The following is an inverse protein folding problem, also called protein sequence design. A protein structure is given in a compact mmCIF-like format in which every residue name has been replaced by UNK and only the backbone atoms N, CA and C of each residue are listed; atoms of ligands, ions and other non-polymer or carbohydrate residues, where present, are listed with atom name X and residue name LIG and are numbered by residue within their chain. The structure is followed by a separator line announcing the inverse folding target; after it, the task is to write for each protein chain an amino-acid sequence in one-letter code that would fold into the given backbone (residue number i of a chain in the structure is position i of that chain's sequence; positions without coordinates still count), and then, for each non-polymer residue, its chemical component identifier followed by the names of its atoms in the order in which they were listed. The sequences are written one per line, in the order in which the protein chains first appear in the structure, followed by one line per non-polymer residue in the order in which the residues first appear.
data_IF_340498674984
#
_entry.id   IF_340498674984
#
_cell.length_a   1.000
_cell.length_b   1.000
_cell.length_c   1.000
_cell.angle_alpha   90.00
_cell.angle_beta   90.00
_cell.angle_gamma   90.00
#
_symmetry.space_group_name_H-M   'P 1'
#
loop_
_entity.id
_entity.type
_entity.pdbx_description
1 polymer ?
#
# COMPACT_ATOMS: atom_id res chain seq x y z
N UNK A 1 12.51 12.24 -57.08
CA UNK A 1 13.15 12.95 -56.74
C UNK A 1 11.23 13.79 -57.20
N UNK A 2 10.76 14.00 -56.31
CA UNK A 2 9.18 15.10 -56.51
C UNK A 2 9.06 15.40 -55.18
N UNK A 3 9.84 17.11 -55.59
CA UNK A 3 9.18 17.75 -54.17
C UNK A 3 7.69 17.75 -53.96
N UNK A 4 7.15 17.35 -52.97
CA UNK A 4 5.78 17.67 -52.66
C UNK A 4 5.64 18.99 -52.45
N UNK A 5 5.16 19.86 -53.23
CA UNK A 5 4.67 21.48 -53.12
C UNK A 5 3.93 21.66 -51.62
N UNK A 6 4.66 22.01 -50.72
CA UNK A 6 3.74 22.00 -49.03
C UNK A 6 2.99 23.21 -49.14
N UNK A 7 1.64 22.64 -49.48
CA UNK A 7 0.93 23.89 -49.43
C UNK A 7 0.86 24.49 -47.99
N UNK A 8 1.40 25.43 -47.84
CA UNK A 8 2.01 26.06 -46.17
C UNK A 8 0.51 27.39 -46.67
N UNK A 9 -0.20 27.71 -45.66
CA UNK A 9 -1.12 29.12 -45.26
C UNK A 9 -0.37 30.47 -45.55
N UNK A 10 -0.42 31.14 -46.10
CA UNK A 10 0.43 32.38 -46.39
C UNK A 10 -0.14 33.22 -45.17
N UNK A 11 -0.89 33.16 -44.59
CA UNK A 11 -1.55 34.04 -43.70
C UNK A 11 -1.88 32.98 -42.72
N UNK A 12 -0.88 32.74 -41.31
CA UNK A 12 -1.35 32.34 -40.09
C UNK A 12 -2.29 33.28 -39.35
N UNK A 13 -3.38 32.38 -38.91
CA UNK A 13 -4.29 33.13 -37.72
C UNK A 13 -3.46 33.61 -36.48
N UNK A 14 -4.21 34.62 -36.02
CA UNK A 14 -3.32 35.08 -35.30
C UNK A 14 -3.43 34.35 -33.68
N UNK A 15 -4.61 34.08 -33.14
CA UNK A 15 -4.87 32.75 -32.49
C UNK A 15 -4.03 31.60 -32.58
N UNK A 16 -2.97 31.35 -33.58
CA UNK A 16 -2.30 30.45 -33.29
C UNK A 16 -0.97 30.96 -32.99
N UNK A 17 -0.57 32.05 -33.43
CA UNK A 17 0.66 32.77 -33.39
C UNK A 17 0.70 33.48 -31.40
N UNK A 18 -0.22 34.06 -30.74
CA UNK A 18 -0.93 33.91 -29.94
C UNK A 18 -0.71 32.64 -28.67
N UNK A 19 -1.18 31.48 -29.10
CA UNK A 19 -1.16 30.36 -28.27
C UNK A 19 0.12 30.00 -28.39
N UNK A 20 1.20 29.80 -29.44
CA UNK A 20 2.06 29.55 -29.46
C UNK A 20 3.19 30.41 -28.79
N UNK A 21 3.19 31.70 -28.80
CA UNK A 21 4.05 32.44 -27.86
C UNK A 21 3.12 32.41 -26.14
N UNK A 22 1.88 32.20 -25.90
CA UNK A 22 2.13 31.97 -24.90
C UNK A 22 2.23 30.58 -24.41
N UNK A 23 2.49 29.42 -25.16
CA UNK A 23 3.02 28.47 -24.65
C UNK A 23 4.73 28.49 -24.67
N UNK A 24 5.03 28.93 -25.31
CA UNK A 24 6.66 29.43 -24.93
C UNK A 24 6.92 30.38 -24.05
N UNK A 25 6.36 31.25 -23.51
CA UNK A 25 6.86 31.93 -22.50
C UNK A 25 6.31 31.12 -21.00
N UNK A 26 5.10 30.12 -21.44
CA UNK A 26 5.13 28.93 -19.96
C UNK A 26 6.19 28.44 -20.05
N UNK A 27 6.88 28.03 -21.04
CA UNK A 27 8.03 26.57 -20.85
C UNK A 27 9.30 27.44 -20.04
N UNK A 28 9.30 28.88 -21.09
CA UNK A 28 10.63 29.43 -20.13
C UNK A 28 10.61 29.94 -18.75
N UNK A 29 9.19 30.45 -18.15
CA UNK A 29 8.95 30.95 -16.74
C UNK A 29 8.68 29.89 -16.10
N UNK A 30 8.90 28.55 -16.27
CA UNK A 30 8.98 27.43 -15.29
C UNK A 30 10.49 26.56 -15.84
N UNK A 31 10.85 25.67 -14.83
CA UNK A 31 12.04 25.13 -14.57
C UNK A 31 12.00 23.83 -15.53
N UNK A 32 10.27 22.84 -14.80
CA UNK A 32 10.07 21.70 -15.40
C UNK A 32 9.19 21.19 -16.18
N UNK A 33 9.28 21.16 -17.35
CA UNK A 33 7.86 20.74 -18.56
C UNK A 33 7.81 19.11 -18.43
N UNK A 34 6.60 18.74 -17.80
CA UNK A 34 6.32 17.32 -18.54
C UNK A 34 4.96 17.58 -20.12
N UNK A 35 4.80 16.08 -20.24
CA UNK A 35 4.29 15.50 -21.56
C UNK A 35 3.04 14.80 -21.12
N UNK A 36 2.12 15.03 -20.53
CA UNK A 36 0.59 14.00 -19.80
C UNK A 36 -0.67 14.19 -20.58
N UNK A 37 -0.44 12.57 -21.05
CA UNK A 37 -2.03 11.91 -21.51
C UNK A 37 -2.97 12.67 -20.58
N UNK A 38 -3.85 12.81 -21.67
CA UNK A 38 -5.54 13.83 -20.88
C UNK A 38 -6.66 12.48 -21.31
N UNK A 39 -6.20 11.74 -22.32
CA UNK A 39 -7.21 10.98 -22.27
C UNK A 39 -8.37 10.05 -21.89
N UNK A 40 -9.78 10.16 -22.42
CA UNK A 40 -10.86 9.71 -21.17
C UNK A 40 -10.86 10.11 -20.30
N UNK A 41 -10.66 11.68 -19.47
CA UNK A 41 -10.82 11.94 -18.58
C UNK A 41 -12.06 13.21 -19.14
N UNK A 42 -13.15 12.55 -18.05
CA UNK A 42 -14.22 13.73 -18.26
C UNK A 42 -14.08 15.32 -17.75
N UNK A 43 -14.61 16.45 -18.40
CA UNK A 43 -14.28 17.98 -18.73
C UNK A 43 -14.24 18.31 -16.97
N UNK A 44 -15.53 17.34 -16.06
CA UNK A 44 -15.31 18.00 -14.39
C UNK A 44 -14.34 17.17 -14.19
N UNK A 45 -14.09 16.35 -13.47
CA UNK A 45 -12.98 15.79 -13.47
C UNK A 45 -11.67 16.47 -13.74
N UNK A 46 -11.01 16.85 -15.11
CA UNK A 46 -10.28 17.49 -15.33
C UNK A 46 -10.03 19.25 -15.28
N UNK A 47 -11.28 19.00 -14.33
CA UNK A 47 -11.64 20.52 -14.11
C UNK A 47 -11.14 21.08 -12.48
N UNK A 48 -11.56 19.74 -11.83
CA UNK A 48 -10.99 19.32 -10.46
C UNK A 48 -9.45 19.01 -10.46
N UNK A 49 -8.82 18.17 -10.70
CA UNK A 49 -7.30 18.32 -11.02
C UNK A 49 -6.60 19.39 -11.51
N UNK A 50 -7.38 20.16 -12.61
CA UNK A 50 -6.69 21.34 -12.98
C UNK A 50 -6.59 22.03 -11.41
N UNK A 51 -7.76 22.43 -10.37
CA UNK A 51 -7.88 22.80 -9.03
C UNK A 51 -7.13 22.96 -8.11
N UNK A 52 -6.52 21.32 -8.06
CA UNK A 52 -5.57 20.75 -6.96
C UNK A 52 -4.31 20.78 -7.25
N UNK A 53 -3.54 20.88 -8.67
CA UNK A 53 -2.52 21.22 -8.98
C UNK A 53 -2.41 22.90 -9.22
N UNK A 54 -3.31 23.88 -8.56
CA UNK A 54 -3.02 25.19 -8.76
C UNK A 54 -2.40 25.41 -7.77
N UNK A 55 -0.71 25.65 -7.86
CA UNK A 55 -0.19 26.62 -7.31
C UNK A 55 1.14 25.52 -7.09
N UNK A 56 1.06 24.30 -7.72
CA UNK A 56 2.22 23.71 -7.73
C UNK A 56 2.67 23.57 -9.07
N UNK A 57 1.61 23.20 -10.36
CA UNK A 57 1.99 23.16 -11.54
C UNK A 57 0.58 23.51 -12.39
N UNK A 58 1.37 24.05 -13.63
CA UNK A 58 0.31 24.43 -14.52
C UNK A 58 -0.30 23.36 -15.68
N UNK A 59 -1.43 23.40 -15.99
CA UNK A 59 -1.83 21.65 -16.97
C UNK A 59 -2.35 23.07 -18.20
N UNK A 60 -1.47 23.34 -19.59
CA UNK A 60 -1.88 23.46 -20.43
C UNK A 60 -1.95 23.26 -21.79
N UNK A 61 -3.68 22.85 -21.88
CA UNK A 61 -4.01 22.01 -23.14
C UNK A 61 -4.01 23.01 -24.47
N UNK A 62 -3.32 22.80 -25.47
CA UNK A 62 -3.27 22.90 -26.75
C UNK A 62 -3.10 22.07 -28.03
N UNK A 63 -3.17 22.38 -29.17
CA UNK A 63 -2.92 21.52 -30.59
C UNK A 63 -1.75 21.03 -30.19
N UNK A 64 -1.35 19.23 -30.58
CA UNK A 64 -0.38 18.96 -30.41
C UNK A 64 0.63 19.43 -31.51
N UNK A 65 0.73 20.33 -32.63
CA UNK A 65 0.94 21.11 -33.98
C UNK A 65 1.70 21.96 -33.01
N UNK A 66 0.83 22.87 -32.15
CA UNK A 66 1.40 24.51 -31.54
C UNK A 66 1.96 24.19 -30.33
N UNK A 67 2.05 22.48 -29.64
CA UNK A 67 3.01 22.17 -28.73
C UNK A 67 4.06 21.90 -29.11
N UNK A 68 4.61 21.31 -29.97
CA UNK A 68 5.83 20.98 -30.38
C UNK A 68 6.16 21.70 -31.21
N UNK A 69 6.04 22.75 -31.96
CA UNK A 69 6.36 23.82 -32.38
C UNK A 69 6.92 24.51 -31.39
N UNK A 70 6.38 25.01 -30.14
CA UNK A 70 6.97 25.73 -28.46
C UNK A 70 7.75 24.99 -28.01
N UNK A 71 7.72 23.51 -28.22
CA UNK A 71 8.56 22.63 -27.77
C UNK A 71 9.94 22.89 -28.79
N UNK A 72 9.90 23.18 -29.81
CA UNK A 72 11.23 22.93 -30.94
C UNK A 72 11.76 24.30 -30.31
N UNK A 73 11.15 25.60 -30.40
CA UNK A 73 11.32 26.62 -30.34
C UNK A 73 12.60 27.16 -28.99
N UNK A 74 11.77 26.55 -27.82
CA UNK A 74 12.54 26.70 -26.32
C UNK A 74 13.73 25.31 -25.99
N UNK A 75 13.81 24.65 -27.52
CA UNK A 75 14.98 23.45 -26.90
C UNK A 75 14.54 22.34 -26.57
N UNK A 76 13.20 21.97 -26.12
CA UNK A 76 13.25 20.77 -25.73
C UNK A 76 12.39 20.00 -27.03
N UNK A 77 13.33 19.55 -27.62
CA UNK A 77 12.79 18.75 -28.78
C UNK A 77 12.48 17.39 -28.93
N UNK A 78 13.23 16.83 -27.70
CA UNK A 78 13.18 15.41 -26.86
C UNK A 78 12.04 15.02 -26.62
N UNK A 79 10.77 16.20 -26.34
CA UNK A 79 9.74 15.56 -25.70
C UNK A 79 8.11 15.34 -27.07
N UNK A 80 9.20 16.11 -28.08
CA UNK A 80 8.60 16.17 -29.20
C UNK A 80 8.00 14.85 -29.93
N UNK A 81 8.60 13.67 -29.52
CA UNK A 81 8.23 12.52 -29.35
C UNK A 81 7.27 11.79 -28.15
N UNK A 82 6.88 12.28 -27.40
CA UNK A 82 6.20 12.10 -26.82
C UNK A 82 4.63 12.73 -27.18
N UNK A 83 4.63 13.55 -27.69
CA UNK A 83 3.02 14.57 -28.19
C UNK A 83 2.47 13.88 -29.17
N UNK A 84 1.67 12.63 -28.78
CA UNK A 84 0.98 12.38 -29.60
C UNK A 84 -0.66 11.81 -28.84
N UNK A 85 -1.51 11.99 -29.64
CA UNK A 85 -3.20 11.58 -29.25
C UNK A 85 -3.25 13.13 -28.44
N UNK A 86 -4.83 12.57 -27.47
CA UNK A 86 -4.86 13.39 -26.42
C UNK A 86 -4.12 14.14 -25.38
N UNK A 87 -3.31 14.87 -25.61
CA UNK A 87 -1.90 15.32 -24.84
C UNK A 87 -2.08 16.39 -24.42
N UNK A 88 -1.99 16.91 -23.00
CA UNK A 88 -1.23 18.67 -22.04
C UNK A 88 0.08 18.61 -22.07
N UNK A 89 0.28 20.03 -21.98
CA UNK A 89 1.88 20.30 -21.15
C UNK A 89 1.35 20.70 -19.63
N UNK A 90 2.36 20.06 -18.70
CA UNK A 90 2.17 20.48 -17.70
C UNK A 90 3.54 20.89 -17.23
N UNK A 91 3.43 22.30 -16.66
CA UNK A 91 4.45 22.81 -15.95
C UNK A 91 4.78 23.13 -14.85
N UNK A 92 5.60 23.09 -13.68
CA UNK A 92 6.43 23.06 -12.82
C UNK A 92 7.75 23.38 -12.07
N UNK A 93 7.63 24.18 -11.71
CA UNK A 93 8.72 24.71 -10.53
C UNK A 93 9.54 23.66 -9.89
N UNK A 94 9.07 22.61 -9.85
CA UNK A 94 8.79 21.58 -8.80
C UNK A 94 9.64 20.66 -9.46
N UNK A 95 9.84 19.64 -8.08
CA UNK A 95 11.35 18.77 -8.64
C UNK A 95 10.26 17.29 -9.80
N UNK A 96 10.76 16.92 -11.00
CA UNK A 96 9.95 15.78 -11.67
C UNK A 96 9.50 14.40 -10.99
N UNK A 97 10.05 13.77 -9.81
CA UNK A 97 9.63 12.78 -9.16
C UNK A 97 8.39 13.32 -7.91
N UNK A 98 8.22 14.61 -7.54
CA UNK A 98 6.92 15.00 -6.36
C UNK A 98 6.62 15.55 -7.80
N UNK A 99 6.18 15.64 -8.89
CA UNK A 99 5.56 16.36 -9.19
C UNK A 99 4.71 14.91 -9.97
N UNK A 100 5.64 13.77 -10.78
CA UNK A 100 5.10 12.46 -10.82
C UNK A 100 4.13 12.16 -9.75
N UNK A 101 4.57 12.43 -8.58
CA UNK A 101 3.88 11.62 -7.19
C UNK A 101 2.72 12.49 -6.86
N UNK A 102 2.63 13.82 -7.15
CA UNK A 102 1.54 14.67 -7.46
C UNK A 102 0.41 14.10 -8.35
N UNK A 103 0.59 14.13 -9.72
CA UNK A 103 0.16 13.54 -10.65
C UNK A 103 -0.89 12.38 -10.39
N UNK A 104 0.17 11.74 -9.79
CA UNK A 104 -0.49 10.06 -9.22
C UNK A 104 -1.34 10.03 -8.32
N UNK A 105 -1.25 11.02 -7.40
CA UNK A 105 -1.92 11.40 -5.86
C UNK A 105 -3.65 11.87 -6.57
N UNK A 106 -3.54 12.57 -7.58
CA UNK A 106 -4.54 13.43 -8.10
C UNK A 106 -5.22 12.29 -9.15
N UNK A 107 -4.80 11.01 -9.18
CA UNK A 107 -5.65 10.05 -10.04
C UNK A 107 -6.82 9.94 -9.03
N UNK A 108 -8.03 9.88 -9.75
CA UNK A 108 -9.37 9.97 -9.25
C UNK A 108 -10.10 8.41 -9.69
N UNK A 109 -10.48 7.82 -8.99
CA UNK A 109 -11.59 6.82 -9.29
C UNK A 109 -12.98 7.33 -10.21
N UNK A 110 -13.52 6.82 -11.12
CA UNK A 110 -14.10 6.99 -12.57
C UNK A 110 -15.06 5.55 -12.75
N UNK A 111 -16.20 5.65 -13.22
CA UNK A 111 -17.11 4.65 -13.53
C UNK A 111 -16.02 3.93 -15.39
N UNK A 112 -16.37 3.21 -15.63
CA UNK A 112 -16.09 2.37 -16.45
C UNK A 112 -17.42 2.10 -17.41
N UNK A 113 -17.43 2.95 -19.20
CA UNK A 113 -17.95 2.62 -20.09
C UNK A 113 -18.67 1.32 -20.77
N UNK A 114 -18.92 0.57 -21.28
CA UNK A 114 -19.67 -0.23 -22.19
C UNK A 114 -18.76 0.19 -23.55
N UNK A 115 -17.88 -0.96 -23.66
CA UNK A 115 -17.12 -1.03 -24.82
C UNK A 115 -16.16 -0.52 -24.73
N UNK A 116 -16.29 -0.25 -23.67
CA UNK A 116 -13.97 0.32 -22.63
C UNK A 116 -13.58 -0.97 -22.62
N UNK A 117 -11.86 -0.83 -22.88
CA UNK A 117 -10.90 -2.20 -22.74
C UNK A 117 -10.89 -1.52 -20.71
N UNK A 118 -10.71 -2.93 -20.13
CA UNK A 118 -10.58 -2.81 -18.54
C UNK A 118 -8.82 -2.70 -18.50
N UNK A 119 -8.38 -1.41 -17.95
CA UNK A 119 -7.50 -0.95 -17.77
C UNK A 119 -6.47 -2.48 -16.44
N UNK A 120 -7.30 -2.22 -15.45
CA UNK A 120 -7.68 -2.94 -14.25
C UNK A 120 -8.45 -4.56 -14.03
N UNK A 121 -8.13 -5.03 -13.18
CA UNK A 121 -9.32 -6.43 -13.22
C UNK A 121 -10.38 -5.76 -12.22
N UNK A 122 -11.91 -6.24 -12.54
CA UNK A 122 -12.84 -5.58 -12.03
C UNK A 122 -13.31 -6.14 -11.11
N UNK A 123 -13.27 -6.14 -9.74
CA UNK A 123 -13.85 -6.93 -8.86
C UNK A 123 -15.28 -6.25 -7.83
N UNK A 124 -16.09 -7.61 -7.60
CA UNK A 124 -16.90 -6.80 -7.02
C UNK A 124 -16.71 -7.33 -5.01
N UNK A 125 -16.23 -6.02 -4.07
CA UNK A 125 -16.39 -6.66 -2.99
C UNK A 125 -16.98 -7.15 -2.16
N UNK A 126 -16.47 -8.01 -1.28
CA UNK A 126 -17.31 -8.74 -0.35
C UNK A 126 -18.35 -7.55 0.59
N UNK A 127 -19.71 -8.54 0.51
CA UNK A 127 -20.63 -7.11 1.43
C UNK A 127 -21.62 -6.72 1.11
N UNK A 128 -22.61 -5.50 2.13
CA UNK A 128 -24.08 -5.52 1.71
C UNK A 128 -23.79 -4.55 0.23
N UNK A 129 -24.51 -4.91 -0.94
CA UNK A 129 -25.00 -3.14 -1.58
C UNK A 129 -25.65 -2.88 -1.55
N UNK A 130 -26.44 -2.96 -0.28
CA UNK A 130 -27.53 -1.87 0.25
C UNK A 130 -28.79 -1.51 -1.34
N UNK A 131 -28.86 -2.50 -1.49
CA UNK A 131 -29.55 -2.16 -2.97
C UNK A 131 -30.98 -3.64 -2.21
N UNK A 132 -31.72 -3.03 -2.54
CA UNK A 132 -33.55 -3.88 -2.29
C UNK A 132 -33.51 -5.26 -3.11
N UNK A 133 -33.75 -6.10 -2.66
CA UNK A 133 -34.38 -7.33 -3.07
C UNK A 133 -35.12 -7.61 -4.60
N UNK A 134 -34.47 -7.50 -5.33
CA UNK A 134 -35.04 -7.22 -6.86
C UNK A 134 -34.39 -8.68 -8.21
N UNK A 135 -35.08 -7.70 -9.18
CA UNK A 135 -34.12 -8.60 -10.38
C UNK A 135 -32.43 -8.30 -10.38
N UNK A 136 -32.06 -7.46 -9.81
CA UNK A 136 -30.83 -6.89 -9.91
C UNK A 136 -29.74 -8.58 -9.08
N UNK A 137 -30.44 -9.04 -8.10
CA UNK A 137 -29.35 -10.56 -7.87
C UNK A 137 -29.13 -11.31 -9.14
N UNK A 138 -30.53 -11.06 -9.87
CA UNK A 138 -29.88 -12.12 -11.37
C UNK A 138 -28.52 -11.96 -11.80
N UNK A 139 -28.79 -10.53 -12.07
CA UNK A 139 -27.82 -9.53 -13.05
C UNK A 139 -26.43 -9.94 -12.46
N UNK A 140 -26.47 -9.49 -11.08
CA UNK A 140 -25.43 -9.84 -10.32
C UNK A 140 -24.44 -11.51 -10.80
N UNK A 141 -25.46 -12.46 -10.95
CA UNK A 141 -25.05 -13.71 -10.91
C UNK A 141 -24.65 -14.07 -12.38
N UNK A 142 -25.19 -13.22 -13.30
CA UNK A 142 -25.32 -13.46 -14.17
C UNK A 142 -23.89 -12.96 -14.90
N UNK A 143 -23.08 -11.95 -14.44
CA UNK A 143 -22.20 -11.69 -14.72
C UNK A 143 -21.10 -12.25 -13.72
N UNK A 144 -21.47 -12.72 -13.04
CA UNK A 144 -20.47 -14.14 -12.23
C UNK A 144 -19.96 -13.69 -10.56
N UNK A 145 -20.58 -12.76 -10.42
CA UNK A 145 -20.55 -12.43 -8.75
C UNK A 145 -21.38 -13.71 -7.81
N UNK A 146 -20.97 -14.14 -6.47
CA UNK A 146 -21.06 -14.74 -5.60
C UNK A 146 -22.81 -13.77 -4.77
N UNK A 147 -23.72 -13.70 -5.36
CA UNK A 147 -24.55 -12.84 -4.51
C UNK A 147 -26.06 -13.70 -4.40
N UNK A 148 -26.07 -13.17 -2.76
CA UNK A 148 -27.79 -13.85 -2.72
C UNK A 148 -28.82 -12.46 -1.64
N UNK A 149 -29.36 -13.56 -0.75
CA UNK A 149 -30.43 -11.96 -0.58
C UNK A 149 -30.14 -12.48 0.92
N UNK A 150 -29.88 -11.65 1.14
CA UNK A 150 -29.88 -11.97 3.81
C UNK A 150 -30.21 -10.51 3.84
N UNK A 151 -30.97 -11.14 5.29
CA UNK A 151 -31.44 -9.47 5.71
C UNK A 151 -32.00 -8.81 5.14
N UNK A 152 -32.67 -8.62 3.98
CA UNK A 152 -33.54 -7.90 3.30
C UNK A 152 -32.83 -6.64 2.20
N UNK A 153 -31.50 -7.55 1.88
CA UNK A 153 -30.91 -6.80 0.97
C UNK A 153 -30.00 -7.96 0.03
N UNK A 154 -29.45 -7.55 -0.79
CA UNK A 154 -28.35 -8.08 -1.45
C UNK A 154 -27.18 -8.31 -0.96
N UNK A 155 -26.42 -9.19 -0.50
CA UNK A 155 -25.08 -9.13 -0.22
C UNK A 155 -24.50 -10.14 -0.84
N UNK A 156 -23.02 -10.09 -1.19
CA UNK A 156 -22.12 -10.48 -1.90
C UNK A 156 -21.20 -11.25 -0.74
N UNK A 157 -21.17 -12.41 -1.70
CA UNK A 157 -20.79 -13.52 -0.36
C UNK A 157 -19.32 -13.89 -0.18
N UNK A 158 -18.23 -13.07 -1.48
CA UNK A 158 -16.75 -13.17 -1.94
C UNK A 158 -16.26 -12.47 -2.67
N UNK A 159 -14.93 -11.88 -2.57
CA UNK A 159 -14.31 -10.84 -4.09
C UNK A 159 -14.49 -11.50 -5.00
N UNK A 160 -15.64 -11.10 -5.81
CA UNK A 160 -15.85 -12.01 -7.06
C UNK A 160 -15.16 -11.18 -8.52
N UNK A 161 -14.24 -11.55 -9.10
CA UNK A 161 -13.55 -11.26 -10.17
C UNK A 161 -14.85 -11.26 -11.43
N UNK A 162 -15.12 -10.37 -11.60
CA UNK A 162 -16.13 -10.36 -12.77
C UNK A 162 -15.73 -9.52 -14.49
N UNK A 163 -14.44 -9.50 -14.37
CA UNK A 163 -13.49 -9.06 -16.23
C UNK A 163 -12.30 -8.55 -15.09
N UNK A 164 -11.40 -10.00 -16.45
CA UNK A 164 -9.94 -9.69 -16.43
C UNK A 164 -9.22 -8.22 -16.91
N UNK A 165 -8.59 -7.48 -16.44
CA UNK A 165 -7.73 -6.72 -17.29
C UNK A 165 -7.53 -6.87 -18.76
N UNK A 166 -8.15 -5.53 -19.64
CA UNK A 166 -7.67 -6.19 -21.14
C UNK A 166 -9.00 -6.46 -22.18
N UNK A 167 -10.08 -7.01 -21.17
CA UNK A 167 -11.29 -6.98 -21.65
C UNK A 167 -12.56 -6.11 -21.75
N UNK A 168 -13.25 -6.22 -22.91
CA UNK A 168 -13.66 -5.24 -23.08
C UNK A 168 -15.60 -5.02 -22.12
N UNK A 169 -15.73 -4.01 -21.64
CA UNK A 169 -16.67 -4.06 -20.43
C UNK A 169 -18.42 -3.91 -21.59
N UNK A 170 -18.73 -5.12 -20.96
CA UNK A 170 -20.43 -5.37 -21.57
C UNK A 170 -21.24 -4.38 -20.72
N UNK A 171 -22.32 -4.17 -21.62
CA UNK A 171 -23.78 -3.44 -20.79
C UNK A 171 -23.87 -3.87 -19.47
N UNK A 172 -24.75 -5.01 -19.39
CA UNK A 172 -24.56 -5.47 -18.25
C UNK A 172 -23.57 -5.07 -17.09
N UNK A 173 -22.26 -5.29 -17.13
CA UNK A 173 -20.72 -5.32 -16.42
C UNK A 173 -21.32 -3.55 -16.06
N UNK A 174 -21.36 -2.82 -16.69
CA UNK A 174 -21.64 -1.50 -16.75
C UNK A 174 -22.74 -1.00 -15.78
N UNK A 175 -23.86 -1.44 -16.02
CA UNK A 175 -24.98 -1.41 -15.33
C UNK A 175 -24.94 -1.60 -13.60
N UNK A 176 -24.47 -3.01 -13.39
CA UNK A 176 -24.30 -3.70 -12.58
C UNK A 176 -23.31 -2.19 -11.33
N UNK A 177 -21.97 -2.22 -12.11
CA UNK A 177 -21.03 -1.14 -11.73
C UNK A 177 -22.04 0.07 -11.16
N UNK A 178 -22.37 0.87 -12.17
CA UNK A 178 -23.28 2.12 -11.80
C UNK A 178 -24.35 1.96 -10.41
N UNK A 179 -24.53 0.48 -10.37
CA UNK A 179 -25.75 0.64 -9.54
C UNK A 179 -24.97 -0.02 -8.17
N UNK A 180 -24.11 -0.15 -8.32
CA UNK A 180 -23.22 -0.53 -6.94
C UNK A 180 -22.29 0.60 -6.48
N UNK A 181 -22.59 2.05 -7.30
CA UNK A 181 -21.34 3.09 -7.16
C UNK A 181 -20.13 2.44 -7.33
N UNK A 182 -19.55 0.73 -7.71
CA UNK A 182 -18.15 0.72 -8.11
C UNK A 182 -17.16 1.44 -8.82
N UNK A 183 -16.32 2.51 -8.63
CA UNK A 183 -15.91 3.52 -9.83
C UNK A 183 -14.22 2.10 -10.26
N UNK A 184 -14.56 1.60 -11.04
CA UNK A 184 -13.54 0.29 -11.47
C UNK A 184 -12.50 0.92 -12.65
N UNK A 185 -12.41 2.43 -12.53
CA UNK A 185 -11.26 2.70 -13.59
C UNK A 185 -10.45 3.91 -13.24
N UNK A 186 -9.27 4.25 -12.99
CA UNK A 186 -9.08 5.38 -12.35
C UNK A 186 -8.05 6.11 -13.38
N UNK A 187 -8.80 7.25 -13.38
CA UNK A 187 -8.66 8.47 -14.09
C UNK A 187 -7.52 9.06 -13.74
N UNK A 188 -6.77 9.84 -14.59
CA UNK A 188 -5.65 10.51 -14.43
C UNK A 188 -5.06 11.17 -15.66
N UNK A 189 -3.81 12.08 -14.56
CA UNK A 189 -3.26 13.31 -15.51
C UNK A 189 -1.77 12.05 -15.50
N UNK A 190 -1.83 11.20 -16.58
CA UNK A 190 -0.81 10.09 -16.88
C UNK A 190 0.64 11.05 -17.60
N UNK A 191 1.14 10.89 -16.50
CA UNK A 191 2.59 11.77 -16.89
C UNK A 191 3.67 10.77 -18.20
N UNK A 192 3.94 11.07 -19.22
CA UNK A 192 4.46 10.46 -20.56
C UNK A 192 5.76 10.59 -20.49
N UNK A 193 6.76 11.90 -19.99
CA UNK A 193 7.75 12.14 -20.11
C UNK A 193 7.97 13.55 -19.54
N UNK A 194 9.10 13.95 -18.94
CA UNK A 194 9.17 15.09 -18.13
C UNK A 194 10.26 15.29 -18.45
N UNK A 195 11.07 16.59 -18.71
CA UNK A 195 11.99 17.30 -19.10
C UNK A 195 12.59 18.25 -17.93
N UNK A 196 13.52 17.53 -17.34
CA UNK A 196 14.31 18.75 -16.57
C UNK A 196 15.96 18.28 -17.00
N UNK A 197 16.20 19.92 -16.95
CA UNK A 197 18.10 20.13 -16.61
C UNK A 197 18.71 19.71 -17.85
N UNK A 198 17.93 19.24 -19.03
CA UNK A 198 18.13 19.27 -20.29
C UNK A 198 18.44 17.30 -20.36
N UNK A 199 17.60 17.17 -19.32
CA UNK A 199 17.21 15.17 -19.67
C UNK A 199 16.00 14.67 -19.41
N UNK A 200 15.27 13.97 -20.34
CA UNK A 200 14.00 14.00 -20.30
C UNK A 200 13.78 12.57 -19.39
N UNK A 201 13.13 12.33 -18.52
CA UNK A 201 12.31 11.22 -17.41
C UNK A 201 11.22 10.34 -18.26
N UNK A 202 11.64 9.00 -18.81
CA UNK A 202 10.49 8.47 -18.96
C UNK A 202 9.47 7.96 -17.48
N UNK A 203 8.05 7.72 -17.72
CA UNK A 203 7.17 7.38 -16.55
C UNK A 203 8.23 6.03 -15.05
N UNK A 204 8.78 5.32 -15.85
CA UNK A 204 8.93 4.37 -15.22
C UNK A 204 10.26 4.50 -14.46
N UNK A 205 11.17 5.75 -14.67
CA UNK A 205 12.51 5.95 -14.12
C UNK A 205 11.87 7.27 -12.86
N UNK A 206 10.63 7.43 -13.16
CA UNK A 206 10.09 8.56 -12.29
C UNK A 206 9.36 8.05 -10.68
N UNK A 207 8.85 7.05 -11.05
CA UNK A 207 8.21 5.56 -9.88
C UNK A 207 9.11 5.08 -9.28
N UNK A 208 9.95 5.58 -8.74
CA UNK A 208 10.22 5.28 -7.34
C UNK A 208 9.55 4.63 -5.79
N UNK A 209 8.95 3.84 -5.34
CA UNK A 209 8.74 3.38 -3.98
C UNK A 209 9.69 3.32 -3.12
N UNK A 210 10.12 4.86 -2.50
CA UNK A 210 10.81 4.85 -1.29
C UNK A 210 10.70 4.22 -0.59
N UNK A 211 9.69 3.99 0.09
CA UNK A 211 9.50 2.75 0.96
C UNK A 211 10.22 1.56 0.81
N UNK A 212 9.91 1.16 -0.27
CA UNK A 212 10.16 -0.48 -0.95
C UNK A 212 12.22 -0.60 -0.93
N UNK A 213 12.58 1.16 -1.37
CA UNK A 213 13.90 1.17 -1.12
C UNK A 213 14.65 1.22 0.51
N UNK A 214 13.51 1.63 1.08
CA UNK A 214 14.48 1.55 2.41
C UNK A 214 14.09 0.01 3.17
N UNK A 215 13.18 -0.40 2.99
CA UNK A 215 12.97 -1.85 3.57
C UNK A 215 14.06 -2.72 2.78
N UNK A 216 14.44 -2.55 1.50
CA UNK A 216 15.63 -3.41 1.14
C UNK A 216 17.04 -3.13 2.03
N UNK A 217 17.35 -1.78 1.76
CA UNK A 217 18.24 -1.17 2.21
C UNK A 217 18.70 -1.84 4.09
N UNK A 218 17.41 -1.61 4.48
CA UNK A 218 17.24 -2.81 6.12
C UNK A 218 17.34 -4.36 5.93
N UNK A 219 16.97 -4.73 4.81
CA UNK A 219 16.97 -6.23 4.88
C UNK A 219 18.79 -6.46 4.60
N UNK A 220 19.02 -5.58 3.70
CA UNK A 220 20.62 -5.89 3.29
C UNK A 220 21.44 -5.83 4.26
N UNK A 221 21.40 -4.53 5.01
CA UNK A 221 21.77 -4.29 6.49
C UNK A 221 21.60 -5.48 7.28
N UNK A 222 20.80 -6.01 8.01
CA UNK A 222 20.36 -7.37 8.28
C UNK A 222 21.05 -8.54 7.89
N UNK A 223 20.85 -8.88 6.73
CA UNK A 223 21.46 -10.17 6.45
C UNK A 223 23.07 -9.65 5.99
N UNK A 224 23.53 -8.12 5.93
CA UNK A 224 25.05 -7.88 5.76
C UNK A 224 25.59 -8.55 7.57
N UNK A 225 24.86 -8.04 8.40
CA UNK A 225 25.14 -8.46 9.72
C UNK A 225 25.29 -9.93 10.57
N UNK A 226 24.30 -10.80 9.83
CA UNK A 226 24.03 -12.00 9.79
C UNK A 226 25.06 -13.11 9.13
N UNK A 227 25.45 -12.63 8.23
CA UNK A 227 26.83 -13.16 7.53
C UNK A 227 27.87 -12.78 8.11
N UNK A 228 28.20 -11.77 8.64
CA UNK A 228 29.35 -10.77 9.55
C UNK A 228 29.40 -11.62 10.50
N UNK A 229 28.27 -11.89 12.01
CA UNK A 229 28.33 -12.67 13.09
C UNK A 229 28.36 -14.34 12.66
N UNK A 230 28.05 -14.63 11.33
CA UNK A 230 28.21 -16.31 11.24
C UNK A 230 29.44 -16.46 10.56
N UNK A 231 30.00 -15.83 9.78
CA UNK A 231 31.54 -16.25 9.56
C UNK A 231 32.39 -15.74 10.76
N UNK A 232 32.04 -15.18 11.59
CA UNK A 232 33.46 -14.85 13.03
C UNK A 232 33.84 -13.53 12.69
N UNK A 233 33.50 -12.81 11.82
CA UNK A 233 33.90 -11.84 11.59
C UNK A 233 33.87 -10.30 12.17
N UNK A 234 34.86 -9.99 13.10
CA UNK A 234 34.67 -9.23 14.14
C UNK A 234 34.39 -7.86 13.45
N UNK A 235 33.46 -6.64 13.64
CA UNK A 235 33.01 -5.53 13.47
C UNK A 235 32.76 -4.90 14.63
N UNK A 236 33.25 -3.53 14.68
CA UNK A 236 32.56 -2.62 15.64
C UNK A 236 30.96 -3.13 15.81
N UNK A 237 30.18 -2.90 14.96
CA UNK A 237 28.49 -3.49 15.52
C UNK A 237 28.72 -5.43 15.46
N UNK A 238 28.99 -5.99 15.00
CA UNK A 238 28.74 -7.04 15.25
C UNK A 238 29.47 -7.93 16.62
N UNK A 239 31.15 -7.20 17.06
CA UNK A 239 31.68 -7.83 17.86
C UNK A 239 31.01 -7.82 19.45
N UNK A 240 30.09 -7.56 19.82
CA UNK A 240 28.80 -7.77 21.24
C UNK A 240 28.23 -8.59 20.93
N UNK A 241 27.81 -9.04 19.63
CA UNK A 241 26.75 -10.22 18.91
C UNK A 241 27.26 -11.46 19.32
N UNK A 242 28.56 -11.11 18.88
CA UNK A 242 29.80 -12.68 18.52
C UNK A 242 29.94 -12.76 20.11
N UNK A 243 30.61 -11.77 21.35
CA UNK A 243 30.60 -12.53 22.16
C UNK A 243 29.62 -12.79 23.28
N UNK A 244 28.45 -12.44 22.84
CA UNK A 244 26.79 -12.71 23.93
C UNK A 244 26.77 -14.24 23.06
N UNK A 245 26.84 -14.28 21.74
CA UNK A 245 27.11 -15.70 21.16
C UNK A 245 28.21 -16.88 21.77
N UNK A 246 29.67 -16.60 21.92
CA UNK A 246 30.37 -17.32 22.26
C UNK A 246 30.33 -17.89 23.78
N UNK A 247 29.58 -16.45 24.81
CA UNK A 247 29.69 -16.80 26.09
C UNK A 247 28.41 -17.83 26.31
N UNK A 248 26.96 -17.56 25.70
CA UNK A 248 26.21 -18.65 25.67
C UNK A 248 26.48 -19.72 24.98
N UNK A 249 26.98 -19.68 23.95
CA UNK A 249 27.76 -21.35 23.86
C UNK A 249 28.78 -22.25 24.52
N UNK A 250 29.59 -21.18 25.18
CA UNK A 250 30.52 -21.86 26.41
C UNK A 250 29.60 -23.04 27.20
N UNK A 251 28.33 -21.56 28.23
CA UNK A 251 27.79 -21.63 29.01
C UNK A 251 27.04 -23.19 28.94
N UNK A 252 26.37 -23.20 27.50
CA UNK A 252 25.23 -24.47 27.53
C UNK A 252 26.58 -25.82 27.25
N UNK A 253 27.87 -25.38 26.64
CA UNK A 253 28.98 -26.80 26.67
C UNK A 253 28.62 -27.15 27.82
N UNK A 254 29.28 -25.88 28.73
CA UNK A 254 29.68 -26.37 30.57
C UNK A 254 28.55 -26.44 31.07
N UNK A 255 27.59 -26.34 30.80
CA UNK A 255 25.96 -27.07 31.25
C UNK A 255 25.86 -28.69 30.91
N UNK A 256 26.24 -28.98 29.88
CA UNK A 256 25.82 -30.19 29.07
C UNK A 256 26.95 -31.00 29.70
N UNK A 257 28.48 -30.67 30.23
CA UNK A 257 29.43 -31.54 30.16
C UNK A 257 29.70 -31.48 31.68
N UNK A 258 28.83 -31.22 32.30
CA UNK A 258 28.70 -31.28 33.85
C UNK A 258 30.27 -30.63 34.49
N UNK A 259 30.44 -29.45 34.05
CA UNK A 259 31.98 -28.81 34.33
C UNK A 259 31.81 -28.00 35.90
N UNK A 260 32.14 -28.44 36.90
CA UNK A 260 32.60 -28.04 37.97
C UNK A 260 32.82 -26.14 37.92
N UNK A 261 32.13 -25.43 37.85
CA UNK A 261 32.66 -24.07 38.03
C UNK A 261 31.76 -23.20 38.55
N UNK A 262 32.43 -21.90 39.28
CA UNK A 262 31.94 -20.98 40.41
C UNK A 262 30.63 -20.61 39.40
N UNK A 263 30.46 -20.33 38.09
CA UNK A 263 29.59 -19.75 37.53
C UNK A 263 28.11 -20.65 37.31
N UNK A 264 28.29 -21.69 36.88
CA UNK A 264 27.55 -22.95 36.49
C UNK A 264 27.15 -23.73 37.17
N UNK A 265 27.43 -23.36 38.74
CA UNK A 265 27.02 -24.40 39.84
C UNK A 265 25.40 -23.82 40.09
N UNK A 266 25.16 -22.31 40.31
CA UNK A 266 23.39 -22.53 40.49
C UNK A 266 22.86 -23.36 39.36
N UNK A 267 23.15 -23.49 38.24
CA UNK A 267 22.15 -23.50 36.99
C UNK A 267 22.56 -25.29 36.87
N UNK A 268 23.53 -26.13 37.11
CA UNK A 268 24.04 -27.22 37.63
C UNK A 268 22.97 -27.93 38.51
N UNK A 269 22.54 -27.20 39.45
CA UNK A 269 21.85 -27.72 40.72
C UNK A 269 20.31 -27.57 40.36
N UNK A 270 20.03 -26.64 39.72
CA UNK A 270 18.57 -26.14 38.94
C UNK A 270 18.39 -27.35 38.38
N UNK A 271 19.33 -27.96 37.35
CA UNK A 271 19.09 -28.69 36.44
C UNK A 271 19.31 -30.13 36.93
N UNK A 272 19.51 -30.28 37.91
CA UNK A 272 19.90 -31.71 39.28
C UNK A 272 18.63 -31.73 39.49
N UNK A 273 17.95 -30.88 40.44
CA UNK A 273 16.86 -30.66 41.21
C UNK A 273 15.67 -30.78 39.82
N UNK A 274 15.16 -30.20 38.80
CA UNK A 274 14.78 -30.49 37.68
C UNK A 274 14.18 -31.67 37.31
N UNK A 275 15.68 -32.26 36.69
CA UNK A 275 15.59 -33.96 36.47
C UNK A 275 15.45 -34.92 37.69
N UNK A 276 16.04 -34.48 39.25
CA UNK A 276 15.34 -35.48 40.15
C UNK A 276 13.70 -35.06 40.41
N UNK A 277 13.25 -34.32 39.96
CA UNK A 277 12.01 -33.82 39.77
C UNK A 277 11.10 -34.67 39.06
N UNK A 278 11.54 -34.48 38.01
CA UNK A 278 10.74 -35.03 36.80
C UNK A 278 11.03 -37.11 37.12
N UNK A 279 11.95 -36.93 37.44
CA UNK A 279 12.36 -38.77 37.90
C UNK A 279 11.03 -39.26 39.05
N UNK A 280 10.93 -38.45 40.27
CA UNK A 280 10.11 -38.58 41.33
C UNK A 280 8.84 -38.39 41.14
N UNK A 281 8.25 -37.85 39.57
CA UNK A 281 6.49 -37.84 39.20
C UNK A 281 6.40 -39.06 38.78
N UNK A 282 7.80 -39.72 38.26
CA UNK A 282 7.47 -40.94 37.43
C UNK A 282 7.62 -41.87 38.07
N UNK A 283 7.82 -41.80 39.52
CA UNK A 283 7.68 -43.06 40.40
C UNK A 283 6.59 -43.20 40.75
N UNK A 284 5.72 -44.46 40.88
CA UNK A 284 3.90 -44.61 41.75
C UNK A 284 4.19 -45.22 43.15
N UNK A 285 5.77 -45.62 43.11
CA UNK A 285 6.16 -45.96 44.55
C UNK A 285 6.43 -44.55 45.66
N UNK A 286 5.20 -44.67 46.68
CA UNK A 286 5.44 -43.39 47.16
C UNK A 286 6.11 -43.55 48.90
N UNK A 287 5.95 -44.63 49.38
CA UNK A 287 7.38 -45.52 50.01
C UNK A 287 8.90 -45.01 49.44
N UNK A 288 8.98 -45.45 47.87
CA UNK A 288 10.60 -45.27 47.98
C UNK A 288 10.73 -44.05 47.33
N UNK A 289 9.84 -42.58 47.65
CA UNK A 289 10.44 -41.42 47.79
C UNK A 289 10.37 -40.77 48.76
N UNK A 290 11.58 -40.08 48.63
CA UNK A 290 12.10 -39.02 49.89
C UNK A 290 11.05 -38.21 50.61
N UNK A 291 10.78 -37.76 51.32
CA UNK A 291 9.77 -37.00 52.31
C UNK A 291 9.70 -35.87 51.40
N UNK A 292 10.59 -35.35 51.42
CA UNK A 292 10.68 -33.91 50.28
C UNK A 292 10.31 -33.98 48.80
N UNK A 293 10.11 -35.21 48.42
CA UNK A 293 9.73 -35.52 47.13
C UNK A 293 8.28 -36.20 47.05
N UNK A 294 7.21 -36.46 48.22
CA UNK A 294 6.35 -36.89 48.27
C UNK A 294 5.25 -36.61 46.97
N UNK A 295 5.47 -34.87 47.14
CA UNK A 295 4.01 -33.96 47.12
C UNK A 295 4.10 -33.43 45.69
N UNK A 296 4.98 -33.63 44.69
CA UNK A 296 5.30 -33.07 43.45
C UNK A 296 4.79 -33.16 42.72
N UNK A 297 3.58 -32.75 42.27
CA UNK A 297 3.50 -32.95 40.91
C UNK A 297 3.82 -32.30 39.83
N UNK A 298 3.92 -33.19 38.46
CA UNK A 298 5.25 -32.82 37.70
C UNK A 298 5.02 -31.10 37.49
N UNK A 299 6.15 -30.35 36.53
CA UNK A 299 6.29 -29.48 35.86
C UNK A 299 6.08 -29.56 34.73
N UNK A 300 4.26 -28.89 34.42
CA UNK A 300 4.10 -29.73 33.14
C UNK A 300 4.70 -28.78 31.88
N UNK A 301 4.94 -29.61 30.54
CA UNK A 301 5.71 -28.83 30.00
C UNK A 301 5.44 -27.22 29.69
N UNK A 302 6.12 -26.78 29.12
CA UNK A 302 5.56 -24.96 29.12
C UNK A 302 6.26 -25.38 27.66
N UNK A 303 4.63 -25.03 27.39
CA UNK A 303 4.88 -25.05 25.29
C UNK A 303 5.42 -23.39 24.97
N UNK A 304 6.38 -23.77 24.98
CA UNK A 304 6.63 -22.38 23.76
C UNK A 304 7.77 -22.78 22.89
N UNK A 305 7.45 -22.20 21.39
CA UNK A 305 8.23 -22.68 20.44
C UNK A 305 7.40 -23.76 19.64
N UNK A 306 6.13 -24.23 19.13
CA UNK A 306 6.10 -24.13 17.77
C UNK A 306 4.62 -23.97 16.92
N UNK A 307 5.14 -22.33 16.96
CA UNK A 307 4.14 -22.23 15.34
C UNK A 307 4.63 -21.27 14.51
N UNK A 308 4.99 -22.03 13.60
CA UNK A 308 4.55 -21.58 12.28
C UNK A 308 4.42 -22.93 11.11
N UNK A 309 3.23 -22.67 10.52
CA UNK A 309 2.75 -23.51 9.21
C UNK A 309 1.51 -24.29 9.68
N UNK A 310 0.46 -23.97 8.89
CA UNK A 310 -0.62 -24.43 8.02
C UNK A 310 -0.98 -25.87 8.62
N UNK A 311 -2.54 -26.03 8.75
CA UNK A 311 -3.45 -26.39 7.44
C UNK A 311 -5.33 -26.76 8.15
N UNK A 312 -6.09 -25.73 7.66
CA UNK A 312 -7.17 -26.16 7.36
C UNK A 312 -8.52 -26.71 8.30
N UNK A 313 -9.57 -26.71 8.27
CA UNK A 313 -10.26 -27.12 7.93
C UNK A 313 -11.79 -27.41 9.44
N UNK A 314 -13.12 -26.88 9.65
CA UNK A 314 -14.43 -27.70 9.43
C UNK A 314 -14.99 -27.55 10.50
N UNK A 315 -16.32 -27.40 11.17
CA UNK A 315 -17.30 -27.45 11.76
C UNK A 315 -17.40 -27.26 12.65
N UNK A 316 -18.32 -26.50 13.64
CA UNK A 316 -19.54 -26.28 13.39
C UNK A 316 -20.03 -27.19 14.90
N UNK A 317 -20.43 -26.44 16.37
CA UNK A 317 -22.25 -26.51 16.04
C UNK A 317 -21.72 -25.75 17.69
N UNK A 318 -22.51 -24.55 17.72
CA UNK A 318 -23.71 -23.83 19.08
C UNK A 318 -23.75 -24.70 20.45
N UNK A 319 -24.22 -23.43 21.22
CA UNK A 319 -25.30 -22.94 21.51
C UNK A 319 -24.96 -22.36 22.86
N UNK A 320 -25.17 -20.90 22.91
CA UNK A 320 -26.41 -20.12 23.78
C UNK A 320 -25.86 -20.31 25.18
N UNK A 321 -26.09 -18.99 26.06
CA UNK A 321 -26.74 -17.75 25.75
C UNK A 321 -26.43 -16.61 26.57
N UNK A 322 -26.47 -15.59 26.62
CA UNK A 322 -27.07 -13.94 27.64
C UNK A 322 -25.76 -13.66 28.09
N UNK A 323 -25.19 -12.40 27.68
CA UNK A 323 -26.31 -11.47 28.04
C UNK A 323 -25.48 -10.17 27.93
N UNK A 324 -25.96 -9.08 27.15
CA UNK A 324 -25.29 -7.62 27.03
C UNK A 324 -24.70 -6.78 27.79
N UNK A 325 -23.83 -5.66 27.58
CA UNK A 325 -23.55 -4.79 27.64
C UNK A 325 -23.53 -3.46 26.93
N UNK A 326 -23.33 -2.36 27.07
CA UNK A 326 -23.10 -1.86 25.64
C UNK A 326 -24.34 -0.58 25.20
N UNK A 327 -23.99 0.46 24.91
CA UNK A 327 -23.50 1.38 25.38
C UNK A 327 -24.37 2.84 25.93
N UNK A 328 -23.82 3.78 26.10
CA UNK A 328 -24.35 5.73 25.85
C UNK A 328 -24.71 5.81 24.52
N UNK A 329 -25.37 7.20 25.10
CA UNK A 329 -25.77 7.98 23.89
C UNK A 329 -26.29 9.83 24.36
N UNK A 330 -26.08 10.40 23.99
CA UNK A 330 -25.69 11.98 24.64
C UNK A 330 -27.28 13.07 24.93
N UNK A 331 -26.60 14.10 25.61
CA UNK A 331 -27.61 15.35 25.61
C UNK A 331 -28.42 15.93 26.04
N UNK A 332 -28.14 16.84 26.39
CA UNK A 332 -28.55 18.95 26.97
C UNK A 332 -28.77 19.30 28.19
N UNK A 333 -28.53 19.91 28.65
CA UNK A 333 -28.71 21.56 29.54
C UNK A 333 -29.18 21.16 31.02
N UNK A 334 -28.35 21.94 31.77
CA UNK A 334 -28.85 23.45 32.73
C UNK A 334 -27.75 23.59 34.12
N UNK A 335 -27.24 24.72 33.73
CA UNK A 335 -27.21 25.69 35.18
C UNK A 335 -25.92 25.35 35.86
N UNK A 336 -24.70 26.45 36.01
CA UNK A 336 -24.25 26.82 37.71
C UNK A 336 -23.05 26.50 38.30
N UNK A 337 -22.34 27.34 38.34
CA UNK A 337 -21.77 28.15 39.54
C UNK A 337 -20.64 26.95 39.81
N UNK A 338 -19.13 27.49 39.95
CA UNK A 338 -18.37 27.37 41.10
C UNK A 338 -16.80 27.39 40.05
N UNK A 339 -16.30 28.47 40.50
CA UNK A 339 -14.81 28.79 40.24
C UNK A 339 -13.64 28.39 41.28
N UNK A 340 -12.53 28.18 40.99
CA UNK A 340 -11.56 28.08 42.15
C UNK A 340 -11.20 26.51 42.53
N UNK A 341 -9.69 26.55 41.53
CA UNK A 341 -9.16 24.97 42.36
C UNK A 341 -8.38 24.07 42.23
N UNK A 342 -7.49 24.85 40.91
CA UNK A 342 -6.12 24.62 39.94
C UNK A 342 -5.15 25.12 40.09
N UNK A 343 -4.80 25.34 41.44
CA UNK A 343 -3.24 26.54 41.59
C UNK A 343 -2.33 26.03 42.47
N UNK A 344 -2.56 24.52 43.32
CA UNK A 344 -1.86 23.85 44.23
C UNK A 344 -1.39 22.67 44.05
N UNK A 345 -0.83 22.01 42.93
CA UNK A 345 -0.27 20.58 42.41
C UNK A 345 1.25 21.23 41.88
N UNK A 346 1.68 22.35 41.62
CA UNK A 346 3.23 22.19 41.49
C UNK A 346 4.11 22.71 42.69
N UNK A 347 4.53 22.11 43.78
CA UNK A 347 4.67 22.63 45.17
C UNK A 347 5.43 21.25 45.64
#
# INVERSE_FOLDING_TARGET
MSAEATRQTENLPEWKREETDEIEALIENHENVGVVGIAGIPSKQLQDMRRELHGTAVLRVSRNTLQRRALEATGSDDLTEFVEGQVGLVLSDENPFSLYRELEASKTPAPIGAGEVAPNDIVIPEGDTGVDPGPFVGELQQIGANARIEDGSIQVMEDSTVLEAGEEVTADIENVLNELGIEAKEVGLDLRAAYADGVVFDPEDLDIDVDAYEQDVATAAAQARNLSVNAVYPTSQTAPTLVAKATGEAKSLGLQAAIEDEELMPDLVSKADAQLRALAAQIDDTEALPEALQDVEAPAPSTEDTAESDDESSDDQDDADDTEAEPDDDDDDDDGSGAEGLGAMFG
#
